data_IF_285894090664
#
_entry.id   IF_285894090664
#
_cell.length_a   1.000
_cell.length_b   1.000
_cell.length_c   1.000
_cell.angle_alpha   90.00
_cell.angle_beta   90.00
_cell.angle_gamma   90.00
#
_symmetry.space_group_name_H-M   'P 1'
#
loop_
_entity.id
_entity.type
_entity.pdbx_description
1 polymer ?
#
# COMPACT_ATOMS: atom_id res chain seq x y z
N UNK A 1 -5.14 -9.57 -17.57
CA UNK A 1 -5.22 -10.08 -16.31
C UNK A 1 -4.33 -9.24 -15.22
N UNK A 2 -4.09 -9.38 -14.09
CA UNK A 2 -3.31 -8.89 -13.18
C UNK A 2 -2.36 -10.62 -12.69
N UNK A 3 -1.11 -10.71 -13.00
CA UNK A 3 -0.64 -11.60 -11.94
C UNK A 3 -0.52 -11.18 -10.68
N UNK A 4 -0.12 -11.65 -9.74
CA UNK A 4 0.20 -11.77 -8.65
C UNK A 4 1.29 -12.29 -7.85
N UNK A 5 2.24 -12.75 -9.44
CA UNK A 5 3.42 -13.61 -8.73
C UNK A 5 3.47 -14.88 -8.43
N UNK A 6 2.10 -15.29 -8.20
CA UNK A 6 1.78 -16.90 -8.02
C UNK A 6 0.76 -17.20 -8.65
N UNK A 7 1.07 -18.80 -8.88
CA UNK A 7 0.01 -19.11 -10.05
C UNK A 7 0.70 -20.27 -11.11
N UNK A 8 0.28 -20.78 -12.07
CA UNK A 8 0.69 -21.52 -13.11
C UNK A 8 1.45 -20.66 -14.48
N UNK A 9 2.53 -21.15 -14.90
CA UNK A 9 3.24 -20.65 -15.58
C UNK A 9 3.41 -21.74 -17.01
N UNK A 10 3.11 -20.66 -18.28
CA UNK A 10 3.85 -21.46 -19.04
C UNK A 10 4.89 -20.98 -19.62
N UNK A 11 6.03 -21.59 -18.54
CA UNK A 11 7.96 -21.49 -18.63
C UNK A 11 8.30 -21.40 -19.89
N UNK A 12 8.13 -21.66 -21.28
CA UNK A 12 8.25 -21.46 -22.83
C UNK A 12 8.04 -20.07 -23.22
N UNK A 13 6.43 -20.10 -22.86
CA UNK A 13 6.07 -18.43 -23.77
C UNK A 13 6.19 -17.15 -22.64
N UNK A 14 5.91 -17.71 -21.14
CA UNK A 14 7.03 -16.70 -20.59
C UNK A 14 8.52 -15.85 -20.95
N UNK A 15 9.54 -17.08 -21.09
CA UNK A 15 10.37 -17.01 -21.44
C UNK A 15 10.85 -16.30 -22.29
N UNK A 16 9.81 -16.92 -23.84
CA UNK A 16 9.90 -15.93 -24.99
C UNK A 16 9.18 -14.50 -25.08
N UNK A 17 8.53 -14.24 -24.12
CA UNK A 17 8.21 -12.72 -24.07
C UNK A 17 8.65 -12.26 -22.96
N UNK A 18 9.60 -12.48 -22.22
CA UNK A 18 10.28 -11.37 -21.33
C UNK A 18 11.57 -11.19 -21.00
N UNK A 19 12.20 -12.76 -21.90
CA UNK A 19 13.61 -12.40 -22.43
C UNK A 19 14.34 -10.97 -22.61
N UNK A 20 15.21 -10.76 -21.71
CA UNK A 20 15.76 -9.11 -22.02
C UNK A 20 14.88 -8.39 -22.22
N UNK A 21 13.75 -7.98 -21.79
CA UNK A 21 12.96 -6.91 -21.75
C UNK A 21 12.61 -6.06 -20.86
N UNK A 22 12.91 -6.73 -19.95
CA UNK A 22 13.29 -5.96 -18.64
C UNK A 22 14.62 -5.17 -18.03
N UNK A 23 14.95 -4.15 -17.70
CA UNK A 23 15.93 -3.61 -17.30
C UNK A 23 16.28 -4.74 -16.12
N UNK A 24 18.23 -5.08 -16.13
CA UNK A 24 18.46 -6.17 -15.45
C UNK A 24 18.90 -5.93 -13.93
N UNK A 25 18.38 -6.00 -13.20
CA UNK A 25 18.92 -5.75 -11.43
C UNK A 25 18.11 -4.44 -10.98
N UNK A 26 17.38 -4.06 -11.56
CA UNK A 26 16.34 -2.84 -11.56
C UNK A 26 14.76 -3.24 -10.88
N UNK A 27 14.54 -4.44 -11.38
CA UNK A 27 13.11 -4.76 -10.97
C UNK A 27 12.83 -5.28 -9.89
N UNK A 28 12.50 -5.03 -8.48
CA UNK A 28 12.37 -5.84 -7.06
C UNK A 28 10.56 -6.07 -7.41
N UNK A 29 9.62 -5.56 -8.32
CA UNK A 29 8.45 -6.19 -8.22
C UNK A 29 8.38 -6.35 -9.20
N UNK A 30 7.73 -7.40 -10.15
CA UNK A 30 7.53 -8.05 -12.00
C UNK A 30 6.74 -8.70 -11.98
N UNK A 31 5.44 -8.57 -10.75
CA UNK A 31 4.40 -9.61 -10.64
C UNK A 31 3.20 -8.88 -12.05
N UNK A 32 2.85 -7.40 -11.57
CA UNK A 32 2.44 -6.78 -12.94
C UNK A 32 2.91 -6.67 -13.94
N UNK A 33 3.79 -6.66 -14.01
CA UNK A 33 4.87 -6.45 -15.27
C UNK A 33 4.60 -7.71 -16.31
N UNK A 34 5.00 -8.52 -15.44
CA UNK A 34 5.10 -10.45 -16.09
C UNK A 34 3.73 -10.60 -16.47
N UNK A 35 2.61 -10.32 -15.92
CA UNK A 35 1.45 -10.28 -16.00
C UNK A 35 0.89 -9.70 -17.13
N UNK A 36 1.27 -8.53 -17.42
CA UNK A 36 1.46 -7.49 -18.38
C UNK A 36 1.83 -8.01 -20.15
N UNK A 37 2.63 -8.06 -19.65
CA UNK A 37 3.89 -8.89 -21.02
C UNK A 37 3.02 -10.09 -21.56
N UNK A 38 3.59 -11.40 -20.46
CA UNK A 38 3.36 -12.38 -20.62
C UNK A 38 1.76 -12.70 -21.04
N UNK A 39 0.49 -11.69 -20.30
CA UNK A 39 -0.84 -11.96 -20.90
C UNK A 39 -1.14 -12.60 -19.54
N UNK A 40 -2.42 -12.87 -18.95
CA UNK A 40 -2.82 -13.64 -18.12
C UNK A 40 -4.42 -14.32 -18.05
N UNK A 41 -4.79 -15.51 -17.83
CA UNK A 41 -5.87 -16.14 -18.10
C UNK A 41 -6.43 -16.11 -16.17
N UNK A 42 -7.65 -15.84 -16.22
CA UNK A 42 -7.65 -16.41 -14.52
C UNK A 42 -8.80 -17.70 -14.56
N UNK A 43 -8.12 -18.47 -13.67
CA UNK A 43 -8.52 -19.13 -13.26
C UNK A 43 -9.32 -19.23 -11.84
N UNK A 44 -11.08 -19.29 -11.42
CA UNK A 44 -12.01 -19.26 -10.18
C UNK A 44 -11.93 -20.48 -9.44
N UNK A 45 -11.79 -21.67 -10.12
CA UNK A 45 -11.73 -22.95 -9.19
C UNK A 45 -10.86 -23.57 -8.36
N UNK A 46 -9.36 -22.71 -8.70
CA UNK A 46 -8.48 -22.89 -7.78
C UNK A 46 -8.23 -21.73 -6.27
N UNK A 47 -7.78 -21.86 -5.39
CA UNK A 47 -7.65 -21.36 -4.35
C UNK A 47 -6.18 -21.31 -3.48
N UNK A 48 -4.97 -20.67 -4.10
CA UNK A 48 -3.85 -20.45 -3.22
C UNK A 48 -4.31 -19.71 -1.80
N UNK A 49 -3.83 -20.67 -1.02
CA UNK A 49 -3.76 -19.72 0.36
C UNK A 49 -2.11 -20.29 0.95
N UNK A 50 -2.23 -18.45 1.51
CA UNK A 50 -0.95 -18.21 2.08
C UNK A 50 -0.90 -17.60 3.10
N UNK A 51 0.00 -18.27 4.33
CA UNK A 51 0.28 -17.35 5.32
C UNK A 51 -0.09 -15.36 5.45
N UNK A 52 -1.09 -15.45 5.92
CA UNK A 52 -1.26 -13.40 6.41
C UNK A 52 0.13 -13.38 7.45
N UNK A 53 0.68 -12.24 7.61
CA UNK A 53 1.53 -11.88 8.25
C UNK A 53 0.89 -12.04 9.32
N UNK A 54 1.31 -12.06 10.87
CA UNK A 54 0.62 -12.63 12.28
C UNK A 54 1.86 -11.23 13.10
N UNK A 55 2.46 -10.63 12.64
CA UNK A 55 2.88 -9.29 13.42
C UNK A 55 3.10 -8.10 12.61
N UNK A 56 2.23 -6.71 12.74
CA UNK A 56 2.60 -5.55 12.31
C UNK A 56 3.56 -5.54 11.92
N UNK A 57 5.10 -5.54 11.88
CA UNK A 57 5.98 -5.05 11.33
C UNK A 57 6.39 -5.85 10.47
N UNK A 58 5.87 -7.29 10.38
CA UNK A 58 6.47 -8.06 8.82
C UNK A 58 5.14 -7.80 7.67
N UNK A 59 3.43 -6.83 8.11
CA UNK A 59 3.05 -6.44 7.19
C UNK A 59 3.75 -5.15 6.76
N UNK A 60 4.48 -4.40 7.75
CA UNK A 60 4.99 -2.81 7.31
C UNK A 60 5.78 -2.72 6.34
N UNK A 61 7.16 -4.46 6.79
CA UNK A 61 8.03 -4.26 5.70
C UNK A 61 7.51 -4.77 4.72
N UNK A 62 6.64 -5.60 4.40
CA UNK A 62 6.17 -6.23 3.05
C UNK A 62 5.56 -5.15 2.63
N UNK A 63 4.60 -4.24 2.94
CA UNK A 63 4.30 -2.96 2.27
C UNK A 63 4.95 -1.66 1.86
N UNK A 64 6.04 -2.12 2.60
CA UNK A 64 7.75 -1.07 2.25
C UNK A 64 8.12 -1.51 1.19
N UNK A 65 8.40 -2.85 0.78
CA UNK A 65 9.09 -3.31 0.09
C UNK A 65 8.39 -3.41 -1.31
N UNK A 66 6.63 -3.68 -1.21
CA UNK A 66 5.60 -3.61 -2.59
C UNK A 66 5.76 -2.14 -2.79
N UNK A 67 5.83 -0.85 -1.87
CA UNK A 67 5.67 0.78 -2.04
C UNK A 67 7.07 0.79 -3.18
N UNK A 68 8.59 0.19 -2.40
CA UNK A 68 9.51 0.41 -3.52
C UNK A 68 9.67 0.21 -4.35
N UNK A 69 9.17 -1.59 -5.15
CA UNK A 69 8.95 -2.16 -6.28
C UNK A 69 7.81 -1.49 -7.14
N UNK A 70 6.55 -1.18 -6.79
CA UNK A 70 5.88 -0.12 -7.23
C UNK A 70 7.15 0.83 -8.02
N UNK A 71 7.64 2.11 -6.70
CA UNK A 71 8.01 3.06 -7.72
C UNK A 71 9.32 3.02 -8.41
N UNK A 72 10.19 1.37 -8.41
CA UNK A 72 11.22 0.97 -9.20
C UNK A 72 11.03 0.76 -10.46
N UNK A 73 8.75 0.69 -11.17
CA UNK A 73 8.82 0.50 -12.30
C UNK A 73 8.57 1.65 -12.95
N UNK A 74 9.10 2.96 -12.21
CA UNK A 74 8.46 4.11 -12.69
C UNK A 74 9.43 4.71 -13.71
N UNK A 75 10.70 3.94 -14.09
CA UNK A 75 11.30 4.50 -15.60
C UNK A 75 10.66 3.88 -16.77
N UNK A 76 9.96 2.69 -16.27
CA UNK A 76 9.03 1.98 -17.83
C UNK A 76 7.97 3.01 -17.92
N UNK A 77 7.30 3.68 -16.67
CA UNK A 77 6.15 4.28 -17.32
C UNK A 77 7.07 5.61 -17.99
N UNK A 78 8.03 5.87 -17.58
CA UNK A 78 8.45 7.30 -18.18
C UNK A 78 9.36 7.46 -19.66
N UNK A 79 9.52 5.84 -19.82
CA UNK A 79 10.18 5.49 -21.27
C UNK A 79 9.18 4.95 -22.50
N UNK A 80 8.27 5.36 -22.59
CA UNK A 80 6.99 4.44 -23.13
C UNK A 80 7.37 3.39 -24.45
N UNK A 81 8.51 4.24 -25.18
CA UNK A 81 9.06 4.30 -26.68
C UNK A 81 10.13 3.23 -26.11
N UNK A 82 10.41 3.01 -25.31
CA UNK A 82 11.48 1.98 -24.83
C UNK A 82 10.60 0.22 -24.45
N UNK A 83 9.79 0.88 -23.16
CA UNK A 83 9.11 0.07 -23.04
C UNK A 83 7.58 -0.03 -23.26
N UNK A 84 7.26 -0.61 -24.13
CA UNK A 84 5.78 -0.36 -25.14
C UNK A 84 4.54 -0.96 -24.04
N UNK A 85 4.05 -0.41 -22.91
CA UNK A 85 2.52 -0.84 -22.20
C UNK A 85 1.42 -0.62 -22.52
N UNK A 86 0.72 -1.39 -23.06
CA UNK A 86 -0.75 -0.92 -22.78
C UNK A 86 -1.31 -0.17 -22.16
N UNK A 87 -2.41 0.58 -22.83
CA UNK A 87 -2.95 2.04 -21.88
C UNK A 87 -3.17 1.53 -20.57
N UNK A 88 -3.79 0.35 -20.44
CA UNK A 88 -4.66 -0.65 -19.25
C UNK A 88 -3.25 -0.86 -18.09
N UNK A 89 -2.12 -1.24 -18.96
CA UNK A 89 -1.03 -1.80 -18.19
C UNK A 89 -0.31 -0.41 -17.11
N UNK A 90 -0.11 0.62 -17.94
CA UNK A 90 -0.05 1.93 -17.43
C UNK A 90 -1.00 2.32 -16.48
N UNK A 91 -1.93 2.50 -16.87
CA UNK A 91 -3.27 2.75 -15.86
C UNK A 91 -3.03 2.19 -14.09
N UNK A 92 -2.50 0.79 -14.44
CA UNK A 92 -2.28 -0.17 -13.31
C UNK A 92 -1.05 0.30 -12.58
N UNK A 93 -0.06 0.48 -13.19
CA UNK A 93 1.05 1.18 -12.68
C UNK A 93 0.67 2.28 -11.82
N UNK A 94 0.16 3.51 -12.98
CA UNK A 94 0.27 4.51 -12.21
C UNK A 94 -0.95 4.94 -10.92
N UNK A 95 -1.77 3.53 -11.12
CA UNK A 95 -2.36 3.88 -9.92
C UNK A 95 -1.54 3.13 -8.64
N UNK A 96 -0.74 1.93 -8.51
CA UNK A 96 -0.11 1.28 -7.25
C UNK A 96 0.58 2.83 -6.82
N UNK A 97 1.44 3.67 -7.50
CA UNK A 97 1.89 5.01 -7.47
C UNK A 97 0.75 5.69 -6.78
N UNK A 98 -0.14 6.22 -7.47
CA UNK A 98 -1.59 7.17 -6.51
C UNK A 98 -1.81 6.32 -5.04
N UNK A 99 -1.87 5.32 -5.26
CA UNK A 99 -2.27 4.48 -3.94
C UNK A 99 -1.49 4.49 -2.89
N UNK A 100 0.44 4.04 -2.94
CA UNK A 100 1.01 4.97 -2.22
C UNK A 100 1.22 6.36 -1.47
N UNK A 101 0.54 7.32 -2.14
CA UNK A 101 0.98 8.58 -2.08
C UNK A 101 -0.31 8.78 -0.98
N UNK A 102 -1.33 8.14 -0.89
CA UNK A 102 -2.51 8.35 -0.17
C UNK A 102 -2.56 8.78 1.44
N UNK A 103 -1.69 7.86 1.71
CA UNK A 103 -1.39 8.32 3.46
C UNK A 103 -0.16 9.25 3.87
N UNK A 104 0.59 9.72 2.87
CA UNK A 104 1.44 10.55 3.08
C UNK A 104 0.46 12.15 2.64
N UNK A 105 -0.13 12.36 1.40
CA UNK A 105 -0.52 13.17 1.18
C UNK A 105 -1.58 13.51 2.18
N UNK A 106 -2.23 12.83 2.81
CA UNK A 106 -3.44 12.64 3.97
C UNK A 106 -2.81 13.82 4.95
N UNK A 107 -1.74 13.11 5.42
CA UNK A 107 -0.51 13.57 6.67
C UNK A 107 -0.58 15.05 6.53
N UNK A 108 0.07 14.94 5.64
CA UNK A 108 0.31 16.63 4.87
C UNK A 108 -1.25 17.29 4.92
N UNK A 109 -1.79 17.09 4.22
CA UNK A 109 -3.19 18.25 4.58
C UNK A 109 -3.93 18.05 5.59
N UNK A 110 -4.29 17.08 6.20
CA UNK A 110 -4.34 17.10 7.98
C UNK A 110 -3.33 18.19 8.86
N UNK A 111 -2.11 18.33 8.59
CA UNK A 111 -1.11 18.71 9.17
C UNK A 111 -1.59 20.32 8.48
N UNK A 112 -1.81 20.45 7.69
CA UNK A 112 -1.66 21.73 6.87
C UNK A 112 -3.03 22.59 7.29
N UNK A 113 -4.16 21.27 7.04
CA UNK A 113 -5.49 21.88 8.02
C UNK A 113 -5.44 22.34 9.42
N UNK A 114 -4.90 21.61 10.25
CA UNK A 114 -4.67 22.26 11.90
C UNK A 114 -3.69 23.22 11.99
N UNK A 115 -2.70 23.65 10.74
CA UNK A 115 -1.58 24.63 10.90
C UNK A 115 -2.90 25.96 10.34
N UNK A 116 -3.82 25.98 10.18
CA UNK A 116 -4.53 26.66 9.67
C UNK A 116 -4.75 27.21 8.31
N UNK A 117 -3.75 26.40 7.22
CA UNK A 117 -3.21 26.94 5.95
C UNK A 117 -3.97 26.25 5.20
N UNK A 118 -4.98 25.06 5.03
CA UNK A 118 -5.88 24.52 4.52
C UNK A 118 -7.06 23.96 4.79
N UNK A 119 -8.20 25.40 4.47
CA UNK A 119 -9.55 24.26 4.60
C UNK A 119 -9.79 24.08 6.36
N UNK A 120 -11.45 23.79 6.52
CA UNK A 120 -11.59 23.47 7.62
C UNK A 120 -10.90 22.13 8.25
N UNK A 121 -10.35 22.43 9.69
CA UNK A 121 -9.96 20.89 9.81
C UNK A 121 -10.81 19.84 9.95
N UNK A 122 -12.34 19.98 10.20
CA UNK A 122 -13.09 18.67 10.03
C UNK A 122 -13.77 18.32 8.35
N UNK A 123 -14.39 19.39 7.70
CA UNK A 123 -13.94 19.02 6.11
C UNK A 123 -12.59 18.59 5.34
N UNK A 124 -11.26 18.59 6.26
CA UNK A 124 -10.21 17.89 5.48
C UNK A 124 -10.25 16.32 6.33
N UNK A 125 -10.32 16.20 7.83
CA UNK A 125 -10.59 15.22 8.27
C UNK A 125 -12.12 14.37 7.71
N UNK A 126 -13.28 14.77 7.01
CA UNK A 126 -13.81 14.16 6.20
C UNK A 126 -13.40 13.11 5.37
N UNK A 127 -12.54 14.17 4.25
CA UNK A 127 -12.46 13.99 2.91
C UNK A 127 -11.04 13.17 3.38
N UNK A 128 -10.32 12.98 4.65
CA UNK A 128 -8.97 11.81 4.39
C UNK A 128 -9.68 10.48 5.21
N UNK A 129 -11.05 10.63 5.50
CA UNK A 129 -11.64 9.48 6.21
C UNK A 129 -12.69 8.64 4.97
N UNK A 130 -13.07 9.93 3.73
CA UNK A 130 -13.04 8.93 2.64
C UNK A 130 -12.32 8.26 1.94
N UNK A 131 -11.37 8.83 1.60
CA UNK A 131 -9.85 8.37 1.00
C UNK A 131 -10.01 6.80 1.55
N UNK A 132 -9.70 7.19 3.23
CA UNK A 132 -9.14 5.59 4.05
C UNK A 132 -10.61 5.07 3.59
N UNK A 133 -11.46 5.43 3.83
CA UNK A 133 -13.28 4.02 3.71
C UNK A 133 -13.39 4.34 2.34
N UNK A 134 -12.64 4.62 1.32
CA UNK A 134 -13.59 4.31 0.07
C UNK A 134 -13.40 2.67 -0.60
N UNK A 135 -12.21 2.24 -0.06
CA UNK A 135 -11.95 0.78 -0.96
C UNK A 135 -12.39 -0.03 0.09
N UNK A 136 -12.82 0.06 1.62
CA UNK A 136 -12.89 -0.70 2.32
C UNK A 136 -14.52 -1.32 2.42
N UNK A 137 -15.15 0.06 1.98
CA UNK A 137 -16.98 -0.08 1.93
C UNK A 137 -17.21 -0.28 1.03
N UNK A 138 -16.54 0.23 -0.37
CA UNK A 138 -17.09 -0.77 -1.61
C UNK A 138 -17.00 -2.05 -1.31
N UNK A 139 -16.02 -2.30 -1.01
CA UNK A 139 -15.83 -4.24 -0.52
C UNK A 139 -16.84 -4.40 0.08
N UNK A 140 -17.55 -3.93 1.75
CA UNK A 140 -18.46 -3.92 2.37
C UNK A 140 -19.77 -4.07 1.60
N UNK A 141 -19.93 -2.88 0.94
CA UNK A 141 -21.31 -2.97 -0.27
C UNK A 141 -21.43 -3.62 -1.01
N UNK A 142 -20.60 -4.11 -1.75
CA UNK A 142 -20.38 -5.19 -2.85
C UNK A 142 -21.12 -6.82 -2.27
N UNK A 143 -20.33 -6.65 -0.86
CA UNK A 143 -20.83 -7.81 -0.52
C UNK A 143 -22.36 -8.01 0.19
N UNK A 144 -23.41 -6.72 -0.11
CA UNK A 144 -24.59 -6.72 0.46
C UNK A 144 -25.10 -7.31 -0.16
N UNK A 145 -24.74 -7.89 -1.95
CA UNK A 145 -25.05 -8.17 -2.88
C UNK A 145 -25.10 -9.61 -3.24
N UNK A 146 -26.58 -10.41 -2.98
CA UNK A 146 -26.63 -11.75 -2.92
C UNK A 146 -25.99 -12.58 -4.09
N UNK A 147 -25.23 -13.38 -4.28
CA UNK A 147 -24.64 -14.06 -5.55
C UNK A 147 -25.60 -15.34 -5.98
N UNK A 148 -25.97 -15.86 -4.68
CA UNK A 148 -26.57 -17.06 -5.13
C UNK A 148 -28.26 -17.23 -4.28
N UNK A 149 -29.28 -18.15 -5.29
CA UNK A 149 -30.66 -17.42 -4.52
C UNK A 149 -31.00 -18.66 -3.41
N UNK A 150 -29.94 -19.44 -3.26
CA UNK A 150 -30.39 -20.24 -1.91
C UNK A 150 -29.47 -20.02 -0.70
N UNK A 151 -29.74 -19.39 -0.11
CA UNK A 151 -29.05 -18.15 0.68
C UNK A 151 -29.68 -18.00 2.11
N UNK A 152 -29.35 -18.24 3.27
CA UNK A 152 -30.16 -18.17 4.47
C UNK A 152 -29.69 -16.39 4.88
N UNK A 153 -31.18 -15.90 4.45
CA UNK A 153 -31.06 -14.21 4.60
C UNK A 153 -30.47 -13.52 5.87
N UNK A 154 -31.39 -13.98 6.79
CA UNK A 154 -30.87 -13.70 8.16
C UNK A 154 -29.37 -13.44 8.41
N UNK A 155 -28.83 -14.83 8.20
CA UNK A 155 -27.01 -15.14 8.27
C UNK A 155 -26.49 -14.23 7.26
N UNK A 156 -26.50 -14.43 6.37
CA UNK A 156 -25.71 -13.33 5.31
C UNK A 156 -25.92 -11.63 5.68
N UNK A 157 -27.10 -11.11 6.01
CA UNK A 157 -27.55 -9.98 6.64
C UNK A 157 -26.71 -9.44 7.58
N UNK A 158 -26.80 -10.34 8.83
CA UNK A 158 -25.43 -10.16 9.64
C UNK A 158 -24.39 -9.88 9.39
N UNK A 159 -23.66 -11.25 8.59
CA UNK A 159 -22.64 -11.35 8.38
C UNK A 159 -21.95 -9.79 7.36
N UNK A 160 -22.92 -9.15 6.90
CA UNK A 160 -22.51 -7.92 5.55
C UNK A 160 -22.89 -6.93 6.45
N UNK A 161 -23.72 -6.88 7.76
CA UNK A 161 -23.43 -5.95 8.53
C UNK A 161 -21.82 -5.78 9.75
N UNK A 162 -21.58 -7.07 9.62
CA UNK A 162 -20.70 -7.42 10.27
C UNK A 162 -18.92 -7.14 9.45
N UNK A 163 -19.28 -6.82 8.32
CA UNK A 163 -18.66 -6.50 7.14
C UNK A 163 -18.52 -5.27 7.37
N UNK A 164 -19.13 -4.56 7.39
CA UNK A 164 -19.39 -2.96 7.38
C UNK A 164 -19.18 -2.50 8.53
N UNK A 165 -19.07 -2.90 9.89
CA UNK A 165 -19.12 -2.40 11.20
C UNK A 165 -17.20 -2.77 11.15
N UNK A 166 -16.62 -3.47 10.46
CA UNK A 166 -15.17 -3.68 10.49
C UNK A 166 -14.79 -3.19 9.45
N UNK A 167 -15.42 -2.49 8.56
CA UNK A 167 -14.78 -1.25 7.58
C UNK A 167 -14.68 -0.50 7.82
N UNK A 168 -15.74 0.13 8.84
CA UNK A 168 -16.09 1.46 9.52
C UNK A 168 -14.45 1.37 10.72
N UNK A 169 -14.42 0.23 11.49
CA UNK A 169 -13.23 0.41 12.35
C UNK A 169 -12.65 0.18 11.79
N UNK A 170 -12.21 -0.44 10.46
CA UNK A 170 -10.53 -0.29 10.03
C UNK A 170 -10.16 1.14 9.28
N UNK A 171 -11.14 1.77 8.95
CA UNK A 171 -11.09 3.60 9.37
C UNK A 171 -10.50 4.40 9.79
N UNK A 172 -10.96 3.97 11.20
CA UNK A 172 -10.39 4.29 12.23
C UNK A 172 -9.35 4.13 12.62
N UNK A 173 -8.85 2.73 12.76
CA UNK A 173 -7.50 2.44 12.57
C UNK A 173 -6.38 2.79 11.77
N UNK A 174 -6.52 2.86 10.38
CA UNK A 174 -6.04 3.30 9.51
C UNK A 174 -5.71 5.03 9.95
N UNK A 175 -6.59 5.69 10.38
CA UNK A 175 -6.67 7.15 10.89
C UNK A 175 -5.56 6.85 12.06
N UNK A 176 -5.58 5.75 13.27
CA UNK A 176 -4.63 6.02 14.06
C UNK A 176 -3.40 5.62 13.04
N UNK A 177 -2.86 4.83 12.73
CA UNK A 177 -1.84 4.52 11.80
C UNK A 177 -0.95 5.42 11.31
N UNK A 178 -1.82 6.51 10.45
CA UNK A 178 -1.41 7.42 9.62
C UNK A 178 -0.25 8.13 9.21
N UNK A 179 0.13 8.22 10.39
CA UNK A 179 1.25 8.92 10.81
C UNK A 179 2.26 7.94 10.34
N UNK A 180 2.30 6.57 11.15
CA UNK A 180 3.31 5.73 10.72
C UNK A 180 3.66 5.15 9.40
N UNK A 181 2.00 4.62 8.49
CA UNK A 181 2.06 4.04 7.72
C UNK A 181 2.71 5.38 6.19
N UNK A 182 1.95 6.90 6.61
CA UNK A 182 3.03 7.75 5.79
C UNK A 182 4.28 8.02 6.05
N UNK A 183 5.09 7.93 6.85
CA UNK A 183 6.45 8.07 7.27
C UNK A 183 7.07 6.74 6.31
N UNK A 184 6.43 5.41 6.59
CA UNK A 184 6.99 4.01 6.15
C UNK A 184 6.87 4.39 4.22
N UNK A 185 5.29 5.31 4.35
CA UNK A 185 5.41 5.17 2.36
C UNK A 185 6.79 6.27 2.05
N UNK A 186 6.72 7.10 2.66
CA UNK A 186 7.55 8.08 2.16
C UNK A 186 8.98 7.85 2.34
N UNK A 187 9.71 7.24 3.17
CA UNK A 187 11.13 6.33 3.65
C UNK A 187 10.73 5.90 2.05
N UNK A 188 10.02 4.51 1.86
CA UNK A 188 10.22 3.94 0.43
C UNK A 188 10.04 4.59 -0.99
N UNK A 189 9.48 5.80 -0.77
CA UNK A 189 9.30 6.49 -2.18
C UNK A 189 10.68 7.32 -2.28
N UNK A 190 10.89 8.35 -1.21
CA UNK A 190 12.43 8.53 -0.88
C UNK A 190 13.53 7.99 -1.28
N UNK A 191 13.90 6.83 -0.52
CA UNK A 191 14.78 6.03 -0.45
C UNK A 191 14.87 5.41 -2.38
N UNK A 192 13.94 4.99 -2.59
CA UNK A 192 13.69 4.27 -4.33
C UNK A 192 13.75 5.33 -5.56
N UNK A 193 13.50 6.80 -4.95
CA UNK A 193 13.65 7.85 -6.12
C UNK A 193 15.23 8.11 -5.95
N UNK A 194 15.81 8.20 -4.81
CA UNK A 194 17.02 8.49 -4.64
C UNK A 194 18.27 7.41 -4.87
N UNK A 195 17.87 6.10 -5.01
CA UNK A 195 18.66 4.92 -5.78
C UNK A 195 18.09 5.03 -7.25
N UNK A 196 17.46 5.65 -7.61
CA UNK A 196 16.89 5.32 -9.12
C UNK A 196 17.65 6.40 -9.73
N UNK A 197 17.50 7.59 -9.42
CA UNK A 197 18.16 9.31 -9.99
C UNK A 197 19.52 9.32 -9.71
N UNK A 198 19.99 8.92 -8.37
CA UNK A 198 21.24 9.17 -8.39
C UNK A 198 22.52 7.84 -7.37
N UNK A 199 21.92 7.06 -6.59
CA UNK A 199 22.98 6.22 -6.15
C UNK A 199 23.12 5.31 -6.64
N UNK A 200 22.15 4.77 -7.96
CA UNK A 200 22.37 3.51 -8.54
C UNK A 200 22.73 1.74 -7.82
N UNK A 201 22.79 1.83 -6.30
CA UNK A 201 23.09 1.07 -5.82
C UNK A 201 21.93 0.28 -4.95
N UNK A 202 21.86 -0.82 -4.79
CA UNK A 202 21.20 -1.75 -3.68
C UNK A 202 19.76 -1.69 -3.85
N UNK A 203 19.64 -1.70 -6.04
CA UNK A 203 17.95 -1.46 -6.41
C UNK A 203 17.29 -2.68 -5.73
N UNK A 204 17.80 -3.43 -5.51
CA UNK A 204 17.11 -5.30 -5.27
C UNK A 204 17.15 -5.61 -3.79
N UNK A 205 17.74 -5.10 -3.06
CA UNK A 205 17.94 -4.87 -1.69
C UNK A 205 16.20 -5.12 -0.82
N UNK A 206 16.50 -6.05 -0.11
CA UNK A 206 15.06 -6.01 0.52
C UNK A 206 15.44 -7.41 1.78
N UNK A 207 14.15 -6.88 2.72
CA UNK A 207 14.09 -8.24 3.63
C UNK A 207 13.60 -9.38 3.96
N UNK A 208 14.36 -10.30 4.24
CA UNK A 208 13.91 -11.55 4.10
C UNK A 208 12.50 -11.45 5.43
N UNK A 209 11.58 -12.35 4.76
CA UNK A 209 10.05 -12.50 5.78
C UNK A 209 10.69 -13.44 7.18
N UNK A 210 11.60 -14.24 7.09
CA UNK A 210 12.19 -15.05 8.01
C UNK A 210 12.87 -14.04 8.86
N UNK A 211 13.76 -12.94 8.51
CA UNK A 211 14.63 -12.28 9.23
C UNK A 211 13.58 -11.61 9.93
N UNK A 212 12.60 -10.66 9.26
CA UNK A 212 11.91 -10.18 9.98
C UNK A 212 10.10 -10.87 11.29
N UNK A 213 10.46 -11.81 10.88
CA UNK A 213 9.41 -12.64 12.05
C UNK A 213 10.77 -13.23 13.08
N UNK A 214 12.02 -13.05 12.93
CA UNK A 214 12.70 -13.11 14.09
C UNK A 214 12.66 -11.90 15.21
N UNK A 215 12.77 -11.21 13.98
CA UNK A 215 12.61 -9.35 14.92
C UNK A 215 11.32 -8.95 15.49
N UNK A 216 10.61 -9.87 14.97
CA UNK A 216 9.16 -9.21 15.90
C UNK A 216 8.90 -9.87 17.56
N UNK A 217 9.92 -11.01 17.76
CA UNK A 217 10.03 -11.53 18.84
C UNK A 217 10.64 -11.22 19.87
N UNK A 218 10.02 -9.85 20.43
CA UNK A 218 11.03 -8.89 20.94
C UNK A 218 10.22 -8.71 22.32
N UNK A 219 11.06 -8.37 23.42
CA UNK A 219 10.68 -8.22 24.78
C UNK A 219 9.88 -6.86 24.80
N UNK A 220 9.63 -6.06 25.81
CA UNK A 220 8.97 -4.80 25.72
C UNK A 220 9.94 -3.84 25.58
N UNK A 221 11.19 -4.15 26.04
CA UNK A 221 12.67 -3.15 26.00
C UNK A 221 12.85 -2.82 24.10
N UNK A 222 12.53 -4.03 23.44
CA UNK A 222 12.60 -4.61 22.28
C UNK A 222 11.73 -3.65 21.66
N UNK A 223 10.66 -3.69 22.03
CA UNK A 223 9.63 -3.54 20.90
C UNK A 223 9.90 -1.66 21.34
N UNK A 224 9.66 -1.14 22.31
CA UNK A 224 9.81 0.84 22.57
C UNK A 224 11.65 0.95 22.14
N UNK A 225 12.53 0.14 22.02
CA UNK A 225 13.71 0.86 20.72
C UNK A 225 13.05 0.73 19.41
N UNK A 226 12.28 -0.27 18.69
CA UNK A 226 12.12 0.14 17.47
C UNK A 226 11.42 0.67 17.50
N UNK A 227 10.57 1.13 17.85
CA UNK A 227 9.20 1.81 17.79
C UNK A 227 8.88 3.40 18.42
N UNK A 228 10.46 3.94 18.81
CA UNK A 228 10.10 5.17 19.74
C UNK A 228 10.36 6.50 18.46
N UNK A 229 10.62 5.70 17.50
CA UNK A 229 10.68 7.10 16.58
C UNK A 229 9.49 7.56 16.38
N UNK A 230 8.46 6.85 15.62
CA UNK A 230 6.92 7.24 15.12
C UNK A 230 6.26 8.36 16.81
N UNK A 231 6.68 7.92 18.04
CA UNK A 231 5.73 8.73 18.90
C UNK A 231 6.47 10.31 19.24
N UNK A 232 8.06 10.20 18.60
CA UNK A 232 8.68 11.12 18.68
C UNK A 232 8.19 12.06 18.05
N UNK A 233 8.31 11.37 16.76
CA UNK A 233 7.88 11.99 15.48
C UNK A 233 6.25 13.33 15.75
N UNK A 234 5.45 12.14 16.23
CA UNK A 234 3.94 12.92 16.69
C UNK A 234 4.33 13.41 17.65
N UNK A 235 4.73 13.70 18.58
CA UNK A 235 5.03 15.18 19.64
C UNK A 235 5.99 16.02 18.83
N UNK A 236 6.52 16.06 17.80
CA UNK A 236 7.71 17.16 17.59
C UNK A 236 6.57 18.15 16.41
N UNK A 237 5.58 16.48 15.82
CA UNK A 237 4.63 17.66 14.85
C UNK A 237 3.51 18.06 15.70
N UNK A 238 3.17 17.79 16.81
CA UNK A 238 2.01 18.40 17.90
C UNK A 238 3.02 19.23 18.56
N UNK A 239 4.23 19.51 18.75
CA UNK A 239 4.79 20.81 19.52
C UNK A 239 4.78 21.87 17.94
N UNK A 240 5.17 21.58 16.82
CA UNK A 240 5.14 22.20 15.46
C UNK A 240 3.89 23.16 15.57
N UNK A 241 2.65 22.11 15.76
CA UNK A 241 1.50 22.71 15.32
C UNK A 241 1.05 23.71 16.66
N UNK A 242 1.30 23.31 17.81
CA UNK A 242 1.01 24.60 18.84
C UNK A 242 1.93 25.30 18.57
N UNK A 243 3.28 25.26 18.09
CA UNK A 243 3.74 26.50 17.80
C UNK A 243 3.39 27.68 17.03
N UNK A 244 2.81 27.43 15.84
CA UNK A 244 2.37 28.08 15.15
C UNK A 244 0.94 29.08 15.76
N UNK A 245 0.44 28.38 16.60
CA UNK A 245 -0.45 29.43 17.50
C UNK A 245 -1.85 29.60 16.60
N UNK A 246 -2.17 28.51 16.06
CA UNK A 246 -4.23 28.86 15.28
C UNK A 246 -4.77 29.17 15.63
N UNK A 247 -5.82 29.79 15.25
CA UNK A 247 -6.97 29.90 15.51
C UNK A 247 -8.16 29.20 15.87
N UNK A 248 -7.94 28.31 15.05
CA UNK A 248 -8.73 27.14 14.95
C UNK A 248 -8.63 25.63 15.92
N UNK A 249 -10.05 25.53 16.24
CA UNK A 249 -9.87 25.58 17.64
C UNK A 249 -9.34 24.41 18.43
N UNK A 250 -8.79 24.20 19.06
CA UNK A 250 -8.91 23.08 20.74
C UNK A 250 -10.54 22.49 20.96
#
# INVERSE_FOLDING_TARGET
GSFSGKGLFNVPAVHAVLAGRLPEGQVLSHDLIEGSLARCAAVSDVTVVEDSPFHADVAAARLHRWTRGDWQLLPLLLQPRRYPLRGINRWKLVDNLRRSLVAPMSLALLALALAGVAGSPGAVLALVMSALLAGPLMGAVAGLAPSRDDLARRHFFHQAGADLLRALAGGVWLLQQLLQQASLAADAIVRTGWRLAVSRRHLLQWTPFAATVGQARQGAAGLLGQHHRTPLAAIALLAGLLAVGTPTPW
#
